data_IF_485829333526
#
_entry.id   IF_485829333526
#
_cell.length_a   1.000
_cell.length_b   1.000
_cell.length_c   1.000
_cell.angle_alpha   90.00
_cell.angle_beta   90.00
_cell.angle_gamma   90.00
#
_symmetry.space_group_name_H-M   'P 1'
#
loop_
_entity.id
_entity.type
_entity.pdbx_description
1 polymer ?
#
# COMPACT_ATOMS: atom_id res chain seq x y z
N UNK A 1 -11.96 -3.72 3.13
CA UNK A 1 -11.01 -4.87 2.21
C UNK A 1 -12.15 -5.03 0.72
N UNK A 2 -13.34 -5.04 1.09
CA UNK A 2 -14.10 -5.72 0.01
C UNK A 2 -14.26 -4.68 -1.52
N UNK A 3 -14.16 -3.24 -0.94
CA UNK A 3 -13.98 -2.64 -2.18
C UNK A 3 -12.62 -2.99 -2.25
N UNK A 4 -11.47 -3.01 -1.85
CA UNK A 4 -10.16 -3.36 -2.51
C UNK A 4 -9.74 -4.67 -3.52
N UNK A 5 -10.45 -5.39 -2.90
CA UNK A 5 -11.03 -7.03 -3.64
C UNK A 5 -11.43 -7.10 -4.95
N UNK A 6 -12.35 -6.09 -5.25
CA UNK A 6 -12.79 -5.72 -6.13
C UNK A 6 -11.80 -5.62 -6.73
N UNK A 7 -10.87 -4.30 -6.84
CA UNK A 7 -10.09 -3.25 -7.49
C UNK A 7 -9.28 -4.79 -7.80
N UNK A 8 -8.35 -5.31 -6.99
CA UNK A 8 -7.38 -5.97 -7.57
C UNK A 8 -8.03 -7.08 -7.99
N UNK A 9 -9.52 -7.53 -8.47
CA UNK A 9 -9.80 -8.89 -9.27
C UNK A 9 -10.06 -9.79 -8.73
N UNK A 10 -9.74 -9.62 -7.11
CA UNK A 10 -9.77 -11.28 -6.41
C UNK A 10 -11.80 -11.71 -6.25
N UNK A 11 -12.41 -10.52 -6.06
CA UNK A 11 -13.89 -10.77 -6.18
C UNK A 11 -14.47 -10.00 -7.24
N UNK A 12 -15.19 -10.30 -7.69
CA UNK A 12 -16.11 -9.90 -9.13
C UNK A 12 -17.38 -9.26 -8.38
N UNK A 13 -17.71 -7.86 -8.74
CA UNK A 13 -18.39 -7.07 -8.63
C UNK A 13 -20.04 -7.75 -9.21
N UNK A 14 -21.36 -7.98 -8.32
CA UNK A 14 -22.78 -8.06 -8.89
C UNK A 14 -22.68 -7.46 -10.08
N UNK A 15 -22.91 -6.08 -9.78
CA UNK A 15 -23.25 -5.04 -10.25
C UNK A 15 -22.37 -3.85 -10.48
N UNK A 16 -21.96 -2.83 -12.06
CA UNK A 16 -21.44 -2.26 -11.69
C UNK A 16 -20.24 -2.43 -12.18
N UNK A 17 -18.73 -1.38 -12.86
CA UNK A 17 -17.81 -1.30 -12.95
C UNK A 17 -16.80 -0.74 -12.11
N UNK A 18 -15.18 -0.93 -12.38
CA UNK A 18 -14.30 -0.44 -12.49
C UNK A 18 -13.49 0.20 -12.73
N UNK A 19 -13.39 1.44 -12.90
CA UNK A 19 -12.41 1.95 -14.32
C UNK A 19 -11.28 2.85 -13.54
N UNK A 20 -10.51 1.78 -14.03
CA UNK A 20 -8.94 2.51 -13.94
C UNK A 20 -8.00 3.36 -15.06
N UNK A 21 -7.52 4.50 -14.47
CA UNK A 21 -6.85 5.65 -15.49
C UNK A 21 -8.32 5.93 -16.85
N UNK A 22 -9.31 6.00 -16.39
CA UNK A 22 -10.58 6.58 -16.97
C UNK A 22 -11.23 5.71 -18.05
N UNK A 23 -10.34 4.39 -18.59
CA UNK A 23 -10.37 3.82 -19.89
C UNK A 23 -10.09 2.44 -19.76
N UNK A 24 -9.72 1.92 -18.67
CA UNK A 24 -9.67 0.27 -18.73
C UNK A 24 -10.78 -0.33 -17.18
N UNK A 25 -11.87 -1.08 -18.18
CA UNK A 25 -12.12 -1.94 -16.75
C UNK A 25 -11.86 -2.89 -15.97
N UNK A 26 -11.34 -2.99 -14.61
CA UNK A 26 -10.84 -3.95 -14.24
C UNK A 26 -11.90 -4.93 -13.83
N UNK A 27 -13.12 -5.16 -13.93
CA UNK A 27 -14.37 -5.84 -13.45
C UNK A 27 -14.02 -6.82 -14.89
N UNK A 28 -13.30 -6.85 -15.98
CA UNK A 28 -12.91 -7.56 -16.73
C UNK A 28 -11.81 -8.00 -16.97
N UNK A 29 -10.87 -8.25 -16.32
CA UNK A 29 -9.51 -8.67 -15.45
C UNK A 29 -9.66 -9.87 -14.85
N UNK A 30 -8.03 -10.42 -14.95
CA UNK A 30 -7.85 -11.14 -13.91
C UNK A 30 -6.82 -10.38 -12.79
N UNK A 31 -6.67 -11.23 -11.61
CA UNK A 31 -5.61 -10.67 -10.88
C UNK A 31 -4.07 -10.41 -11.16
N UNK A 32 -3.88 -11.06 -12.19
CA UNK A 32 -2.47 -10.92 -12.65
C UNK A 32 -2.46 -9.94 -13.80
N UNK A 33 -3.43 -9.76 -14.59
CA UNK A 33 -3.87 -9.03 -15.17
C UNK A 33 -3.86 -7.11 -15.01
N UNK A 34 -4.69 -7.12 -13.57
CA UNK A 34 -4.67 -5.83 -12.89
C UNK A 34 -3.03 -5.55 -12.17
N UNK A 35 -2.08 -6.53 -11.57
CA UNK A 35 -1.45 -6.17 -10.95
C UNK A 35 -0.08 -5.88 -12.53
N UNK A 36 0.26 -6.82 -13.24
CA UNK A 36 0.60 -5.53 -14.18
C UNK A 36 0.36 -4.25 -14.98
N UNK A 37 -0.64 -4.40 -14.77
CA UNK A 37 -1.25 -2.55 -15.06
C UNK A 37 -0.61 -1.82 -14.11
N UNK A 38 -0.13 -2.30 -12.84
CA UNK A 38 0.68 -1.11 -11.70
C UNK A 38 -0.68 -0.81 -10.98
N UNK A 39 -1.05 -1.95 -10.29
CA UNK A 39 -1.80 -1.90 -9.16
C UNK A 39 -1.36 -2.87 -7.83
N UNK A 40 -0.80 -2.22 -6.99
CA UNK A 40 -0.25 -2.72 -5.84
C UNK A 40 -1.21 -3.03 -4.62
N UNK A 41 -1.31 -3.89 -4.48
CA UNK A 41 -1.91 -4.14 -2.42
C UNK A 41 -0.89 -4.60 -1.63
N UNK A 42 -0.92 -4.06 -0.39
CA UNK A 42 -0.83 -4.16 0.84
C UNK A 42 -1.88 -4.85 1.27
N UNK A 43 -1.63 -6.00 2.12
CA UNK A 43 -2.34 -6.90 2.85
C UNK A 43 -2.33 -6.50 4.35
N UNK A 44 -3.25 -6.72 5.49
CA UNK A 44 -3.53 -6.53 6.50
C UNK A 44 -2.00 -7.43 7.28
N UNK A 45 -1.55 -8.40 7.06
CA UNK A 45 -0.37 -9.52 7.24
C UNK A 45 0.61 -9.18 6.86
N UNK A 46 1.95 -8.78 7.09
CA UNK A 46 3.04 -8.58 6.44
C UNK A 46 3.32 -9.98 5.68
N UNK A 47 3.57 -9.91 4.58
CA UNK A 47 3.75 -11.00 3.66
C UNK A 47 5.28 -10.92 3.57
N UNK A 48 6.50 -10.70 4.08
CA UNK A 48 7.99 -10.32 4.24
C UNK A 48 8.51 -11.50 4.21
N UNK A 49 9.85 -11.85 3.68
CA UNK A 49 10.62 -12.89 3.93
C UNK A 49 11.14 -13.07 4.84
N UNK A 50 10.67 -13.28 6.19
CA UNK A 50 11.75 -13.76 7.63
C UNK A 50 13.15 -13.71 7.39
N UNK A 51 13.45 -14.89 7.22
CA UNK A 51 15.03 -15.49 6.29
C UNK A 51 15.27 -14.74 5.72
N UNK A 52 15.34 -13.61 5.18
CA UNK A 52 15.96 -13.07 3.76
C UNK A 52 16.70 -11.82 4.57
N UNK A 53 17.40 -10.95 4.05
CA UNK A 53 17.82 -9.49 4.76
C UNK A 53 16.62 -8.55 3.85
N UNK A 54 17.16 -7.81 4.78
CA UNK A 54 15.94 -6.52 4.12
C UNK A 54 16.20 -6.28 2.42
N UNK A 55 17.41 -6.30 2.59
CA UNK A 55 17.72 -5.88 0.89
C UNK A 55 17.31 -6.62 0.26
N UNK A 56 17.67 -8.24 0.53
CA UNK A 56 17.13 -9.53 -0.15
C UNK A 56 15.16 -9.63 -0.52
N UNK A 57 14.43 -8.97 0.52
CA UNK A 57 13.23 -8.81 0.40
C UNK A 57 12.98 -7.64 -1.31
N UNK A 58 13.73 -6.37 -0.93
CA UNK A 58 13.15 -5.64 -1.86
C UNK A 58 13.67 -5.94 -3.04
N UNK A 59 15.19 -6.88 -3.28
CA UNK A 59 15.28 -7.55 -4.40
C UNK A 59 14.86 -8.53 -5.01
N UNK A 60 13.95 -9.17 -4.34
CA UNK A 60 13.20 -10.43 -4.66
C UNK A 60 11.86 -9.61 -5.31
N UNK A 61 11.75 -8.16 -4.77
CA UNK A 61 10.31 -7.72 -5.21
C UNK A 61 10.62 -6.79 -6.40
N UNK A 62 11.51 -6.85 -6.76
CA UNK A 62 12.27 -5.67 -7.88
C UNK A 62 11.27 -6.47 -9.22
N UNK A 63 10.39 -5.10 -10.13
CA UNK A 63 10.43 -5.33 -11.25
C UNK A 63 11.34 -6.12 -12.28
N UNK A 64 11.24 -7.40 -12.92
CA UNK A 64 12.40 -7.56 -13.59
C UNK A 64 12.02 -8.03 -15.09
N UNK A 65 12.51 -8.75 -15.81
CA UNK A 65 12.20 -9.70 -16.72
C UNK A 65 12.57 -10.68 -16.36
N UNK A 66 11.95 -11.73 -15.95
CA UNK A 66 12.27 -13.19 -15.56
C UNK A 66 12.42 -14.12 -16.41
N UNK A 67 13.49 -14.26 -17.37
CA UNK A 67 13.47 -15.35 -17.88
C UNK A 67 14.73 -16.23 -17.20
N UNK A 68 14.54 -17.55 -17.54
CA UNK A 68 15.82 -18.86 -16.77
C UNK A 68 16.95 -18.28 -16.73
N UNK A 69 17.41 -17.67 -18.29
CA UNK A 69 19.01 -17.48 -18.42
C UNK A 69 19.70 -16.61 -17.19
N UNK A 70 18.52 -15.30 -17.37
CA UNK A 70 18.79 -14.30 -16.42
C UNK A 70 18.81 -15.02 -15.14
N UNK A 71 17.93 -15.58 -14.45
CA UNK A 71 17.70 -15.75 -13.25
C UNK A 71 19.10 -16.80 -12.72
N UNK A 72 19.35 -17.77 -14.15
CA UNK A 72 20.62 -18.67 -13.27
C UNK A 72 21.88 -17.35 -13.26
N UNK A 73 21.81 -16.36 -13.95
CA UNK A 73 23.04 -15.82 -13.59
C UNK A 73 23.11 -14.39 -13.44
N UNK A 74 22.03 -14.07 -12.43
CA UNK A 74 21.87 -12.67 -12.24
C UNK A 74 22.91 -12.33 -11.24
N UNK A 75 23.24 -11.04 -11.52
CA UNK A 75 24.04 -9.83 -10.27
C UNK A 75 23.32 -8.79 -10.80
N UNK A 76 22.62 -8.29 -10.10
CA UNK A 76 22.52 -7.13 -9.28
C UNK A 76 23.30 -5.81 -10.45
N UNK A 77 22.26 -5.15 -11.15
CA UNK A 77 22.92 -4.07 -12.06
C UNK A 77 22.77 -2.74 -11.06
N UNK A 78 23.60 -1.65 -11.60
CA UNK A 78 23.85 -0.55 -11.11
C UNK A 78 22.56 -0.07 -10.99
N UNK A 79 21.35 0.45 -12.10
CA UNK A 79 20.40 0.74 -11.89
C UNK A 79 19.44 0.12 -10.96
N UNK A 80 19.57 -1.33 -10.92
CA UNK A 80 19.02 -1.78 -9.70
C UNK A 80 18.84 -1.48 -8.03
N UNK A 81 20.66 -1.55 -7.74
CA UNK A 81 21.39 -0.98 -7.04
C UNK A 81 20.93 0.75 -6.40
N UNK A 82 20.95 1.34 -7.15
CA UNK A 82 20.03 2.12 -7.03
C UNK A 82 18.82 2.40 -6.49
N UNK A 83 17.78 2.13 -7.39
CA UNK A 83 16.28 1.87 -6.97
C UNK A 83 16.31 0.70 -5.79
N UNK A 84 16.75 -0.03 -5.21
CA UNK A 84 17.16 -0.65 -3.75
C UNK A 84 17.49 0.64 -2.49
N UNK A 85 18.17 1.67 -2.93
CA UNK A 85 18.67 2.40 -2.37
C UNK A 85 18.04 3.62 -1.98
N UNK A 86 17.34 3.92 -3.12
CA UNK A 86 16.09 4.62 -3.28
C UNK A 86 14.89 4.46 -1.88
N UNK A 87 14.68 2.99 -2.50
CA UNK A 87 13.23 2.51 -1.48
C UNK A 87 13.61 2.09 0.09
N UNK A 88 14.90 1.50 -0.04
CA UNK A 88 15.45 1.72 1.75
C UNK A 88 15.36 3.09 2.03
N UNK A 89 15.75 3.98 1.50
CA UNK A 89 15.89 5.11 1.88
C UNK A 89 14.76 6.16 2.48
N UNK A 90 13.34 5.64 1.37
CA UNK A 90 11.95 5.79 1.25
C UNK A 90 11.19 5.41 2.41
N UNK A 91 11.64 4.09 2.74
CA UNK A 91 11.01 3.05 4.08
C UNK A 91 11.80 3.41 5.24
N UNK A 92 12.55 4.10 5.57
CA UNK A 92 13.45 4.49 6.71
C UNK A 92 14.35 3.49 6.90
N UNK A 93 14.64 2.02 6.07
CA UNK A 93 15.56 0.75 6.75
C UNK A 93 16.81 1.02 6.00
N UNK A 94 17.20 1.98 5.94
CA UNK A 94 18.39 1.87 5.40
C UNK A 94 19.76 0.97 5.94
N UNK A 95 19.66 1.61 6.87
CA UNK A 95 20.93 1.50 8.32
C UNK A 95 20.46 0.01 8.54
N UNK A 96 19.34 -0.67 8.58
CA UNK A 96 19.60 -2.06 8.46
C UNK A 96 19.41 -2.91 7.75
N UNK A 97 19.86 -2.48 6.33
CA UNK A 97 19.73 -3.01 4.73
C UNK A 97 20.15 -4.58 5.04
N UNK A 98 20.80 -5.01 5.88
CA UNK A 98 21.76 -6.31 5.83
C UNK A 98 21.04 -7.52 6.79
N UNK A 99 20.31 -6.65 7.97
CA UNK A 99 19.29 -7.43 9.02
C UNK A 99 18.66 -8.35 8.06
N UNK A 100 18.43 -9.67 9.34
CA UNK A 100 17.20 -10.83 8.57
C UNK A 100 16.20 -10.05 8.84
N UNK A 101 14.93 -9.72 7.52
CA UNK A 101 13.18 -9.12 8.09
C UNK A 101 12.99 -9.51 9.57
N UNK A 102 13.13 -11.22 9.70
CA UNK A 102 12.12 -11.19 11.30
C UNK A 102 12.91 -10.78 12.20
N UNK A 103 13.83 -10.25 12.49
CA UNK A 103 14.44 -9.20 13.51
C UNK A 103 13.37 -7.47 13.44
N UNK A 104 13.10 -7.48 12.78
CA UNK A 104 11.81 -6.03 12.65
C UNK A 104 11.17 -5.86 13.31
N UNK A 105 10.55 -5.14 13.53
CA UNK A 105 9.33 -4.96 14.75
C UNK A 105 8.10 -4.92 13.59
N UNK A 106 6.95 -4.84 14.38
CA UNK A 106 6.01 -4.79 13.55
C UNK A 106 5.82 -3.90 12.49
N UNK A 107 5.79 -2.42 12.87
CA UNK A 107 5.81 -1.69 12.02
C UNK A 107 6.67 -1.23 10.77
N UNK A 108 8.13 -1.61 11.29
CA UNK A 108 9.08 -2.17 10.29
C UNK A 108 8.64 -2.85 9.29
N UNK A 109 8.45 -4.08 9.56
CA UNK A 109 7.89 -4.69 8.53
C UNK A 109 6.53 -4.76 7.60
N UNK A 110 5.72 -3.77 8.41
CA UNK A 110 4.81 -3.09 7.26
C UNK A 110 5.60 -2.21 6.15
N UNK A 111 6.39 -1.18 6.74
CA UNK A 111 7.16 -0.45 6.23
C UNK A 111 8.11 -1.39 5.33
N UNK A 112 8.59 -2.25 5.42
CA UNK A 112 9.31 -3.37 4.32
C UNK A 112 8.65 -3.50 3.24
N UNK A 113 7.23 -4.20 3.58
CA UNK A 113 6.02 -4.72 2.58
C UNK A 113 6.03 -3.29 1.46
N UNK A 114 5.51 -2.12 2.02
CA UNK A 114 5.67 -1.08 1.03
C UNK A 114 6.64 -0.65 0.38
N UNK A 115 7.67 -1.11 1.00
CA UNK A 115 8.89 -0.99 0.14
C UNK A 115 9.07 -1.99 -0.85
N UNK A 116 8.51 -3.16 -0.64
CA UNK A 116 8.59 -4.11 -1.65
C UNK A 116 7.80 -3.89 -3.06
N UNK A 117 6.34 -3.35 -2.52
CA UNK A 117 5.47 -3.04 -3.60
C UNK A 117 6.08 -1.80 -4.35
N UNK A 118 6.51 -0.86 -3.61
CA UNK A 118 7.15 0.14 -4.37
C UNK A 118 8.52 -0.52 -5.47
N UNK A 119 8.94 -1.26 -5.30
CA UNK A 119 10.14 -2.26 -6.01
C UNK A 119 9.19 -2.53 -7.56
N UNK A 120 8.23 -2.92 -7.32
CA UNK A 120 7.63 -3.04 -8.51
C UNK A 120 6.86 -1.84 -9.51
N UNK A 121 7.17 -1.09 -9.05
CA UNK A 121 6.59 0.56 -9.44
C UNK A 121 5.20 0.44 -9.98
N UNK A 122 4.52 0.32 -8.97
CA UNK A 122 3.00 0.43 -8.94
C UNK A 122 2.26 2.14 -9.35
N UNK A 123 1.31 2.25 -9.99
CA UNK A 123 0.90 3.52 -10.41
C UNK A 123 -0.45 3.70 -9.00
N UNK A 124 -0.82 2.69 -8.71
CA UNK A 124 -1.80 2.73 -7.60
C UNK A 124 -1.51 1.69 -6.35
N UNK A 125 -1.37 2.55 -5.01
CA UNK A 125 -1.09 1.16 -3.70
C UNK A 125 -2.62 1.22 -3.31
N UNK A 126 -2.78 0.71 -3.12
CA UNK A 126 -4.31 -0.39 -1.81
C UNK A 126 -3.40 -0.20 -0.74
N UNK A 127 -3.76 0.28 0.36
CA UNK A 127 -2.82 0.17 1.29
C UNK A 127 -4.24 0.06 2.71
N UNK A 128 -3.98 -1.37 3.42
CA UNK A 128 -5.19 -1.58 4.34
C UNK A 128 -4.83 -1.51 5.55
N UNK A 129 -5.27 -0.51 6.50
CA UNK A 129 -4.97 -0.59 7.78
C UNK A 129 -3.07 -0.87 7.82
N UNK A 130 -3.22 0.57 7.47
CA UNK A 130 -1.39 0.23 7.90
C UNK A 130 -1.01 0.61 8.74
N UNK A 131 -1.81 0.71 9.90
CA UNK A 131 -0.95 1.36 11.20
C UNK A 131 -1.45 0.49 12.48
N UNK A 132 -2.18 -0.83 11.89
CA UNK A 132 -2.76 -1.55 13.00
C UNK A 132 -1.68 -2.32 13.86
N UNK A 133 -1.53 -2.15 15.06
CA UNK A 133 -0.88 -2.50 15.91
C UNK A 133 0.68 -1.82 16.23
N UNK A 134 0.63 -0.43 15.95
CA UNK A 134 1.52 0.13 15.58
C UNK A 134 1.60 1.53 17.19
N UNK A 135 3.11 1.61 17.38
CA UNK A 135 3.00 2.29 18.29
C UNK A 135 2.39 4.35 17.41
N UNK A 136 2.51 5.19 18.78
CA UNK A 136 2.09 6.78 18.02
C UNK A 136 3.32 7.04 17.31
N UNK A 137 4.38 6.61 17.54
CA UNK A 137 5.90 6.90 16.59
C UNK A 137 5.76 6.49 15.56
N UNK A 138 5.17 5.07 15.36
CA UNK A 138 5.53 4.25 14.58
C UNK A 138 4.30 4.73 13.35
N UNK A 139 3.26 5.09 13.37
CA UNK A 139 1.65 5.83 13.20
C UNK A 139 2.43 7.31 12.43
N UNK A 140 2.74 7.90 13.48
CA UNK A 140 3.53 9.35 12.66
C UNK A 140 4.19 8.97 11.40
N UNK A 141 5.00 8.09 11.98
CA UNK A 141 6.04 8.23 10.34
C UNK A 141 5.72 7.52 9.42
N UNK A 142 4.42 6.65 9.20
CA UNK A 142 3.54 6.18 8.70
C UNK A 142 3.12 6.84 7.94
N UNK A 143 2.68 7.57 8.36
CA UNK A 143 1.86 9.00 7.71
C UNK A 143 2.42 9.68 6.83
N UNK A 144 3.95 10.21 7.42
CA UNK A 144 5.28 10.70 6.68
C UNK A 144 5.33 9.79 5.49
N UNK A 145 5.52 8.47 5.58
CA UNK A 145 6.18 7.77 4.64
C UNK A 145 5.03 7.59 3.46
N UNK A 146 3.34 7.22 3.76
CA UNK A 146 2.69 7.59 2.58
C UNK A 146 2.42 9.05 2.14
N UNK A 147 2.99 9.48 2.93
CA UNK A 147 2.62 11.42 2.13
C UNK A 147 3.85 11.76 1.07
N UNK A 148 4.88 11.07 1.25
CA UNK A 148 5.99 11.01 0.56
C UNK A 148 5.87 10.34 -0.75
N UNK A 149 5.34 8.85 -0.55
CA UNK A 149 5.30 8.48 -1.58
C UNK A 149 3.66 8.57 -2.41
N UNK A 150 2.77 9.83 -1.47
CA UNK A 150 2.10 9.98 -2.18
C UNK A 150 2.06 11.09 -3.58
N UNK A 151 3.54 11.92 -3.74
CA UNK A 151 3.69 12.24 -4.65
C UNK A 151 4.10 12.17 -6.16
N UNK A 152 4.46 10.76 -6.10
CA UNK A 152 4.74 10.04 -7.12
C UNK A 152 4.16 8.94 -7.28
N UNK A 153 3.03 8.62 -6.82
CA UNK A 153 2.55 7.29 -6.80
C UNK A 153 0.60 7.90 -6.89
N UNK A 154 0.44 6.98 -7.07
CA UNK A 154 -2.08 7.25 -7.11
C UNK A 154 -1.81 6.04 -5.58
N UNK A 155 -2.44 6.47 -4.32
CA UNK A 155 -2.30 5.74 -2.56
C UNK A 155 -3.86 5.74 -2.56
N UNK A 156 -4.34 4.84 -2.36
CA UNK A 156 -5.61 4.82 -1.21
C UNK A 156 -5.20 3.87 0.20
N UNK A 157 -5.45 4.75 1.26
CA UNK A 157 -5.47 3.83 2.32
C UNK A 157 -7.28 3.78 2.74
N UNK A 158 -7.17 2.61 3.79
CA UNK A 158 -8.53 2.18 3.81
C UNK A 158 -8.14 2.28 5.34
N UNK A 159 -8.62 3.25 6.30
CA UNK A 159 -8.80 3.31 7.88
C UNK A 159 -9.39 3.46 8.77
N UNK A 160 -8.95 3.12 9.93
CA UNK A 160 -9.99 3.52 11.23
C UNK A 160 -9.69 4.39 12.23
N UNK A 161 -8.55 4.74 11.85
CA UNK A 161 -7.96 5.61 12.99
C UNK A 161 -7.99 7.11 12.58
N UNK A 162 -8.56 8.04 13.16
CA UNK A 162 -9.36 8.94 12.49
C UNK A 162 -8.24 10.16 12.80
N UNK A 163 -7.23 10.01 13.77
CA UNK A 163 -5.63 10.75 14.31
C UNK A 163 -4.68 10.49 12.51
N UNK A 164 -4.72 9.39 12.16
CA UNK A 164 -4.18 8.80 11.28
C UNK A 164 -4.14 9.92 9.41
N UNK A 165 -5.96 9.05 9.76
CA UNK A 165 -6.57 10.10 8.56
C UNK A 165 -6.14 11.55 8.51
N UNK A 166 -6.19 12.30 9.50
CA UNK A 166 -5.87 13.67 9.78
C UNK A 166 -4.49 13.67 9.38
N UNK A 167 -4.17 13.24 10.04
CA UNK A 167 -2.11 13.30 9.44
C UNK A 167 -2.30 13.17 8.35
N UNK A 168 -3.01 12.37 7.40
CA UNK A 168 -2.25 11.83 5.73
C UNK A 168 -3.31 13.60 4.98
N UNK A 169 -3.51 14.26 5.56
CA UNK A 169 -4.45 15.47 4.68
C UNK A 169 -5.10 15.27 3.59
N UNK A 170 -5.54 14.49 3.22
CA UNK A 170 -6.29 13.80 1.94
C UNK A 170 -8.13 13.56 1.87
N UNK A 171 -8.00 13.91 0.61
CA UNK A 171 -9.59 13.43 0.61
C UNK A 171 -10.08 11.97 1.08
N UNK A 172 -11.12 12.03 2.22
CA UNK A 172 -11.59 11.16 2.43
C UNK A 172 -13.31 10.58 2.30
N UNK A 173 -13.20 9.26 2.15
CA UNK A 173 -14.67 9.01 1.75
C UNK A 173 -15.37 8.08 2.87
N UNK A 174 -16.05 8.52 3.26
CA UNK A 174 -16.89 7.41 4.48
C UNK A 174 -17.80 6.49 3.73
N UNK A 175 -17.62 5.34 4.30
CA UNK A 175 -18.02 4.26 3.30
C UNK A 175 -18.99 4.13 4.89
N UNK A 176 -20.56 3.12 4.84
CA UNK A 176 -21.30 2.51 5.83
C UNK A 176 -22.47 1.95 5.15
N UNK A 177 -22.36 0.25 5.82
CA UNK A 177 -23.45 -0.59 4.75
C UNK A 177 -23.22 -0.76 3.21
N UNK A 178 -22.03 -0.72 2.60
CA UNK A 178 -21.28 -0.67 0.89
C UNK A 178 -22.08 0.65 0.51
N UNK A 179 -22.38 1.70 1.50
CA UNK A 179 -23.34 2.84 0.47
C UNK A 179 -21.62 4.42 1.10
N UNK A 180 -21.72 5.10 0.25
CA UNK A 180 -20.64 6.57 0.56
C UNK A 180 -21.95 7.00 1.08
N UNK A 181 -21.53 7.62 2.36
CA UNK A 181 -22.52 8.16 3.70
C UNK A 181 -21.81 9.82 3.20
N UNK A 182 -20.48 9.86 3.37
CA UNK A 182 -19.92 11.29 3.19
C UNK A 182 -18.68 11.06 2.49
N UNK A 183 -18.23 12.15 1.95
CA UNK A 183 -16.67 12.73 1.14
C UNK A 183 -16.58 14.22 1.16
N UNK A 184 -15.14 14.48 1.54
CA UNK A 184 -14.83 16.02 1.53
C UNK A 184 -13.22 15.39 2.30
N UNK A 185 -13.23 16.88 3.09
CA UNK A 185 -12.09 16.97 4.21
C UNK A 185 -12.41 16.09 5.03
N UNK A 186 -10.77 15.59 6.02
CA UNK A 186 -11.34 14.56 7.33
C UNK A 186 -12.66 15.82 8.18
N UNK A 187 -12.23 17.12 8.18
CA UNK A 187 -13.30 18.00 9.00
C UNK A 187 -14.50 18.06 8.74
N UNK A 188 -14.76 17.82 7.10
CA UNK A 188 -16.01 18.20 6.77
C UNK A 188 -16.80 16.91 7.21
N UNK A 189 -15.84 15.66 6.86
CA UNK A 189 -16.64 13.93 7.03
C UNK A 189 -16.81 14.19 8.51
N UNK A 190 -16.49 14.53 9.71
CA UNK A 190 -16.35 13.76 10.77
C UNK A 190 -17.32 14.62 11.59
N UNK A 191 -17.71 15.99 10.29
CA UNK A 191 -18.76 16.99 11.12
C UNK A 191 -20.22 16.51 10.68
N UNK A 192 -19.75 15.84 9.72
CA UNK A 192 -21.59 15.46 8.88
C UNK A 192 -22.19 14.57 9.82
N UNK A 193 -23.38 15.10 10.26
CA UNK A 193 -24.34 14.51 11.62
C UNK A 193 -24.64 12.82 11.16
N UNK A 194 -24.58 12.74 9.99
CA UNK A 194 -24.99 10.74 9.68
C UNK A 194 -23.71 10.13 10.20
N UNK A 195 -22.56 10.78 9.90
CA UNK A 195 -21.02 10.28 10.50
C UNK A 195 -20.72 10.25 11.99
N UNK A 196 -20.97 11.08 12.18
CA UNK A 196 -21.41 11.33 13.95
C UNK A 196 -22.79 10.28 14.74
N UNK A 197 -23.51 10.22 13.92
CA UNK A 197 -24.41 9.15 14.20
C UNK A 197 -24.44 7.88 14.31
N UNK A 198 -23.62 7.64 13.17
CA UNK A 198 -23.26 6.08 12.77
C UNK A 198 -22.28 5.66 13.63
N UNK A 199 -20.76 6.43 13.50
CA UNK A 199 -19.68 6.11 14.01
C UNK A 199 -19.03 6.35 15.23
N UNK A 200 -19.82 7.66 15.80
CA UNK A 200 -20.05 8.61 17.26
C UNK A 200 -21.07 7.91 18.19
N UNK A 201 -21.41 7.16 18.01
CA UNK A 201 -22.62 7.03 18.69
C UNK A 201 -23.50 8.14 20.01
N UNK A 202 -23.83 9.26 18.90
CA UNK A 202 -24.44 10.11 19.65
C UNK A 202 -25.29 10.65 19.08
#
# INVERSE_FOLDING_TARGET
TTMMDIITGKTKPDVGTVMFGGSVDLTRLDEAAIANLGIGRKFQQPTVFDRHTIEDNILLALKSKRTVGRTLFWKTEEPQQKRIDDILGIVKLADKRERLAGSLSHGQKQWLEIGMLLAQDPKLLLVDEPVAGMTDAETEQTAELLSTIARDHAVVVVEHDMAFVRALGCKVTCLHEGSVLAEGSIDAVSSNERVVEVYLGR
#
